data_IF_397167008614
#
_entry.id   IF_397167008614
#
_cell.length_a   1.000
_cell.length_b   1.000
_cell.length_c   1.000
_cell.angle_alpha   90.00
_cell.angle_beta   90.00
_cell.angle_gamma   90.00
#
_symmetry.space_group_name_H-M   'P 1'
#
loop_
_entity.id
_entity.type
_entity.pdbx_description
1 polymer ?
#
# COMPACT_ATOMS: atom_id res chain seq x y z
N UNK A 1 2.40 -6.88 -0.23
CA UNK A 1 3.25 -7.25 -0.74
C UNK A 1 3.35 -6.35 -2.15
N UNK A 2 5.36 -5.96 -2.50
CA UNK A 2 5.30 -5.56 -3.96
C UNK A 2 4.84 -6.59 -5.36
N UNK A 3 5.08 -7.92 -4.59
CA UNK A 3 5.20 -9.06 -5.28
C UNK A 3 3.82 -9.34 -5.74
N UNK A 4 2.85 -8.85 -4.93
CA UNK A 4 1.24 -9.15 -5.29
C UNK A 4 0.90 -8.06 -6.32
N UNK A 5 1.44 -6.77 -6.33
CA UNK A 5 1.35 -5.84 -7.33
C UNK A 5 1.43 -5.87 -8.56
N UNK A 6 2.77 -7.17 -8.98
CA UNK A 6 3.75 -6.95 -10.09
C UNK A 6 3.86 -8.21 -10.35
N UNK A 7 3.73 -8.56 -12.10
CA UNK A 7 4.46 -9.74 -12.44
C UNK A 7 5.71 -10.05 -11.81
N UNK A 8 6.02 -11.11 -12.62
CA UNK A 8 7.40 -12.14 -12.30
C UNK A 8 8.43 -11.45 -13.10
N UNK A 9 8.04 -10.54 -14.51
CA UNK A 9 8.91 -9.80 -14.74
C UNK A 9 9.35 -8.11 -14.37
N UNK A 10 8.51 -7.80 -13.78
CA UNK A 10 8.48 -6.49 -13.11
C UNK A 10 7.72 -5.87 -13.37
N UNK A 11 6.49 -5.92 -14.37
CA UNK A 11 5.69 -5.18 -15.24
C UNK A 11 4.25 -5.16 -13.88
N UNK A 12 3.65 -4.26 -13.87
CA UNK A 12 2.50 -4.17 -13.38
C UNK A 12 1.67 -5.51 -13.73
N UNK A 13 0.79 -5.90 -13.04
CA UNK A 13 -0.61 -6.39 -13.04
C UNK A 13 -1.85 -5.69 -14.11
N UNK A 14 -2.39 -6.69 -14.49
CA UNK A 14 -3.43 -5.89 -15.47
C UNK A 14 -4.55 -5.22 -14.26
N UNK A 15 -5.33 -4.01 -14.04
CA UNK A 15 -6.19 -3.17 -14.20
C UNK A 15 -7.22 -4.56 -13.18
N UNK A 16 -7.66 -4.66 -14.16
CA UNK A 16 -8.43 -6.16 -13.52
C UNK A 16 -8.25 -7.04 -12.64
N UNK A 17 -6.96 -7.44 -12.43
CA UNK A 17 -6.30 -8.69 -11.57
C UNK A 17 -6.07 -7.11 -10.27
N UNK A 18 -5.63 -5.50 -10.28
CA UNK A 18 -5.34 -5.28 -9.61
C UNK A 18 -6.27 -4.79 -8.58
N UNK A 19 -7.41 -4.42 -9.64
CA UNK A 19 -8.92 -4.12 -8.86
C UNK A 19 -9.52 -5.45 -7.84
N UNK A 20 -9.24 -6.41 -8.31
CA UNK A 20 -9.43 -7.43 -7.63
C UNK A 20 -8.81 -7.97 -6.18
N UNK A 21 -7.42 -7.33 -6.21
CA UNK A 21 -6.41 -7.86 -5.82
C UNK A 21 -6.93 -7.02 -4.04
N UNK A 22 -7.29 -5.69 -4.46
CA UNK A 22 -7.41 -4.40 -3.38
C UNK A 22 -8.89 -4.42 -3.15
N UNK A 23 -9.74 -4.76 -3.55
CA UNK A 23 -11.21 -5.41 -3.38
C UNK A 23 -11.45 -6.68 -1.90
N UNK A 24 -10.49 -7.45 -2.42
CA UNK A 24 -10.54 -8.99 -1.03
C UNK A 24 -9.72 -8.34 -0.53
N UNK A 25 -9.02 -7.42 0.00
CA UNK A 25 -8.26 -6.82 0.95
C UNK A 25 -9.27 -5.65 1.65
N UNK A 26 -10.36 -5.65 0.97
CA UNK A 26 -11.50 -4.46 1.24
C UNK A 26 -11.11 -2.48 1.20
N UNK A 27 -10.61 -2.99 -0.01
CA UNK A 27 -9.77 -1.23 -0.19
C UNK A 27 -10.60 -1.16 -1.64
N UNK A 28 -11.53 -0.28 -1.54
CA UNK A 28 -12.35 0.59 -2.59
C UNK A 28 -12.43 1.92 -2.73
N UNK A 29 -12.60 2.31 -4.19
CA UNK A 29 -12.40 4.03 -4.91
C UNK A 29 -13.06 4.55 -4.30
N UNK A 30 -14.12 4.54 -2.59
CA UNK A 30 -14.96 5.65 -2.55
C UNK A 30 -13.92 5.65 -0.94
N UNK A 31 -12.90 5.14 -0.99
CA UNK A 31 -12.13 5.56 0.81
C UNK A 31 -10.88 6.41 0.28
N UNK A 32 -10.56 6.91 1.37
CA UNK A 32 -9.63 7.50 1.15
C UNK A 32 -8.39 6.59 1.90
N UNK A 33 -7.17 6.69 1.11
CA UNK A 33 -6.16 5.38 1.24
C UNK A 33 -4.82 5.84 1.39
N UNK A 34 -3.75 5.64 2.95
CA UNK A 34 -2.78 5.92 2.75
C UNK A 34 -1.96 4.81 2.74
N UNK A 35 -0.89 4.97 1.83
CA UNK A 35 0.33 3.70 1.64
C UNK A 35 1.51 3.64 2.38
N UNK A 36 1.70 3.10 2.78
CA UNK A 36 3.44 3.29 3.77
C UNK A 36 4.17 1.96 3.42
N UNK A 37 5.65 2.09 4.31
CA UNK A 37 6.43 0.66 4.45
C UNK A 37 7.81 1.12 5.31
N UNK A 38 9.18 0.89 4.66
CA UNK A 38 9.68 1.38 5.72
C UNK A 38 10.34 3.16 5.49
N UNK A 39 10.02 3.54 4.16
CA UNK A 39 10.63 4.81 3.43
C UNK A 39 10.39 5.07 2.84
N UNK A 40 8.82 4.62 2.07
CA UNK A 40 8.21 5.27 1.33
C UNK A 40 8.46 4.86 -0.19
N UNK A 41 9.77 3.71 -0.18
CA UNK A 41 10.17 3.25 -2.22
C UNK A 41 8.92 2.08 -2.07
N UNK A 42 8.78 1.03 -1.37
CA UNK A 42 7.74 0.36 -1.85
C UNK A 42 6.17 0.61 -2.11
N UNK A 43 5.74 1.78 -1.12
CA UNK A 43 4.61 2.13 -0.95
C UNK A 43 4.08 2.99 -2.20
N UNK A 44 5.44 3.45 -2.95
CA UNK A 44 4.91 4.35 -3.98
C UNK A 44 4.50 3.16 -5.45
N UNK A 45 4.60 1.96 -5.31
CA UNK A 45 4.38 0.91 -6.18
C UNK A 45 3.13 0.60 -5.83
N UNK A 46 2.47 0.78 -4.60
CA UNK A 46 1.10 0.36 -4.28
C UNK A 46 0.36 2.01 -4.76
N UNK A 47 0.87 3.10 -4.34
CA UNK A 47 0.35 4.35 -4.80
C UNK A 47 0.15 4.61 -6.06
N UNK A 48 1.22 4.19 -6.64
CA UNK A 48 0.80 3.93 -8.22
C UNK A 48 -0.36 3.32 -9.08
N UNK A 49 -0.42 2.62 -8.46
CA UNK A 49 -1.39 1.57 -8.47
C UNK A 49 -2.64 1.41 -8.50
N UNK A 50 -3.08 2.09 -7.57
CA UNK A 50 -3.96 2.97 -6.85
C UNK A 50 -4.49 3.69 -7.88
N UNK A 51 -3.48 5.19 -7.99
CA UNK A 51 -3.70 6.44 -7.99
C UNK A 51 -3.55 5.95 -9.67
N UNK A 52 -2.72 6.18 -10.23
CA UNK A 52 -2.73 6.33 -11.60
C UNK A 52 -3.07 5.09 -12.38
N UNK A 53 -3.29 3.66 -12.30
CA UNK A 53 -3.76 2.62 -12.95
C UNK A 53 -5.04 2.17 -12.76
N UNK A 54 -5.51 2.34 -11.48
CA UNK A 54 -7.38 1.93 -10.78
C UNK A 54 -7.54 3.57 -10.81
N UNK A 55 -7.01 4.73 -10.64
CA UNK A 55 -8.02 5.84 -10.90
C UNK A 55 -8.93 6.34 -9.15
N UNK A 56 -7.63 5.80 -8.38
CA UNK A 56 -8.65 6.22 -7.20
C UNK A 56 -8.42 7.23 -6.59
N UNK A 57 -9.42 8.19 -6.13
CA UNK A 57 -9.20 9.63 -6.21
C UNK A 57 -8.37 10.32 -4.79
N UNK A 58 -8.06 9.47 -3.90
CA UNK A 58 -7.71 10.35 -2.60
C UNK A 58 -6.99 8.83 -1.97
N UNK A 59 -5.55 9.01 -2.42
CA UNK A 59 -4.84 8.04 -2.27
C UNK A 59 -3.63 8.76 -1.79
N UNK A 60 -3.10 8.99 -0.63
CA UNK A 60 -1.83 9.46 0.00
C UNK A 60 -0.73 8.65 -0.03
N UNK A 61 0.61 8.41 -0.63
CA UNK A 61 1.97 7.56 0.33
C UNK A 61 3.18 8.64 1.44
N UNK A 62 2.95 8.12 2.13
CA UNK A 62 3.23 8.54 3.36
C UNK A 62 4.99 8.14 3.26
N UNK A 63 5.57 8.90 2.69
CA UNK A 63 7.13 8.99 2.65
C UNK A 63 7.98 8.61 3.96
N UNK A 64 7.47 9.24 5.45
CA UNK A 64 8.31 9.12 6.43
C UNK A 64 8.12 7.49 6.72
N UNK A 65 6.70 6.77 6.28
CA UNK A 65 6.74 5.22 6.67
C UNK A 65 7.20 5.21 7.98
N UNK A 66 7.13 3.66 8.38
CA UNK A 66 7.66 3.26 9.63
C UNK A 66 8.82 4.12 10.13
N UNK A 67 9.27 4.43 9.04
CA UNK A 67 10.77 4.76 10.30
C UNK A 67 10.78 6.31 10.80
N UNK A 68 9.70 6.73 10.67
CA UNK A 68 8.45 7.61 11.04
C UNK A 68 7.94 7.55 12.13
N UNK A 69 6.82 6.65 11.57
CA UNK A 69 5.87 6.34 12.37
C UNK A 69 6.26 5.57 14.36
N UNK A 70 7.19 4.37 13.71
CA UNK A 70 8.07 3.67 14.57
C UNK A 70 9.22 4.73 15.90
N UNK A 71 9.38 5.81 15.19
CA UNK A 71 10.42 6.33 16.16
C UNK A 71 9.27 7.48 16.75
N UNK A 72 8.21 8.56 16.47
CA UNK A 72 7.46 9.07 17.08
C UNK A 72 6.85 8.38 18.32
N UNK A 73 7.06 9.77 19.26
CA UNK A 73 6.79 9.30 21.22
C UNK A 73 5.19 9.50 21.11
N UNK A 74 4.92 8.09 21.71
CA UNK A 74 3.41 7.73 22.05
C UNK A 74 2.38 7.53 20.49
N UNK A 75 3.26 6.80 19.78
CA UNK A 75 2.19 6.77 17.90
C UNK A 75 1.77 5.55 19.01
N UNK A 76 0.18 5.56 18.24
CA UNK A 76 -0.16 4.24 18.17
C UNK A 76 0.39 2.75 17.52
N UNK A 77 0.58 1.62 18.12
CA UNK A 77 0.94 0.59 17.43
C UNK A 77 0.45 -0.46 18.14
N UNK A 78 -0.26 -1.34 17.09
CA UNK A 78 -0.81 -2.35 16.72
C UNK A 78 -0.13 -3.46 16.59
N UNK A 79 0.42 -4.35 17.13
CA UNK A 79 1.23 -6.14 16.88
C UNK A 79 0.37 -7.29 16.91
N UNK A 80 0.60 -7.99 15.67
CA UNK A 80 0.28 -9.01 15.84
C UNK A 80 0.66 -10.66 16.55
N UNK A 81 0.16 -11.29 16.63
CA UNK A 81 0.94 -12.85 17.03
C UNK A 81 2.44 -12.56 16.22
N UNK A 82 3.37 -12.92 17.16
CA UNK A 82 4.79 -13.64 16.81
C UNK A 82 5.05 -14.71 16.03
N UNK A 83 5.01 -14.69 14.80
CA UNK A 83 5.58 -15.91 13.88
C UNK A 83 6.16 -16.91 14.32
N UNK A 84 6.65 -17.51 14.65
CA UNK A 84 7.62 -18.55 15.11
C UNK A 84 8.65 -18.91 13.98
#
# INVERSE_FOLDING_TARGET
PTTSVLNDDGTFKSAEELQELYREAGITEDQSVVTYCRVGERSSIAWFALHELLGFGDVENYDGSWTEWGNLIRAPIETGPADD
#
